data_IF_747727222646
#
_entry.id   IF_747727222646
#
_cell.length_a   1.000
_cell.length_b   1.000
_cell.length_c   1.000
_cell.angle_alpha   90.00
_cell.angle_beta   90.00
_cell.angle_gamma   90.00
#
_symmetry.space_group_name_H-M   'P 1'
#
loop_
_entity.id
_entity.type
_entity.pdbx_description
1 polymer ?
#
# COMPACT_ATOMS: atom_id res chain seq x y z
N UNK A 1 17.18 9.16 -9.83
CA UNK A 1 15.68 9.76 -9.97
C UNK A 1 14.56 9.84 -10.34
N UNK A 2 13.42 9.09 -9.66
CA UNK A 2 12.34 9.35 -10.75
C UNK A 2 11.76 10.31 -10.29
N UNK A 3 10.36 10.16 -11.79
CA UNK A 3 10.22 11.07 -11.81
C UNK A 3 8.31 10.85 -12.74
N UNK A 4 7.90 12.10 -12.16
CA UNK A 4 6.73 11.95 -12.22
C UNK A 4 6.10 11.20 -13.57
N UNK A 5 6.57 11.44 -14.56
CA UNK A 5 6.42 10.77 -15.79
C UNK A 5 6.58 9.77 -16.41
N UNK A 6 6.80 8.93 -15.26
CA UNK A 6 7.85 6.84 -14.76
C UNK A 6 8.83 6.94 -15.74
N UNK A 7 9.59 8.11 -15.60
CA UNK A 7 11.10 7.84 -16.08
C UNK A 7 12.21 7.42 -14.17
N UNK A 8 13.21 6.21 -14.96
CA UNK A 8 14.05 6.68 -13.68
C UNK A 8 15.41 7.38 -14.51
N UNK A 9 15.58 7.68 -13.47
CA UNK A 9 17.47 8.63 -14.38
C UNK A 9 18.44 8.46 -13.19
N UNK A 10 18.92 8.37 -13.89
CA UNK A 10 20.62 8.55 -13.49
C UNK A 10 21.64 9.87 -13.96
N UNK A 11 21.64 10.71 -13.23
CA UNK A 11 21.77 12.02 -13.35
C UNK A 11 23.51 12.33 -12.31
N UNK A 12 24.66 12.87 -13.15
CA UNK A 12 25.88 13.08 -12.78
C UNK A 12 25.89 14.42 -11.85
N UNK A 13 26.00 14.53 -10.54
CA UNK A 13 25.56 15.20 -9.28
C UNK A 13 26.52 16.21 -9.78
N UNK A 14 27.91 16.77 -10.53
CA UNK A 14 28.29 17.99 -10.76
C UNK A 14 27.87 18.27 -12.20
N UNK A 15 27.91 18.02 -12.87
CA UNK A 15 27.48 18.48 -14.31
C UNK A 15 26.05 18.24 -14.52
N UNK A 16 24.84 17.80 -13.85
CA UNK A 16 23.39 17.67 -14.45
C UNK A 16 23.25 16.92 -15.25
N UNK A 17 23.96 16.37 -16.05
CA UNK A 17 24.16 15.70 -17.13
C UNK A 17 23.41 14.28 -17.34
N UNK A 18 22.70 13.54 -17.55
CA UNK A 18 22.38 12.42 -17.98
C UNK A 18 23.37 11.68 -17.86
N UNK A 19 23.69 10.10 -17.33
CA UNK A 19 24.41 9.04 -17.78
C UNK A 19 24.60 8.71 -18.47
N UNK A 20 25.10 8.45 -19.89
CA UNK A 20 24.72 7.52 -20.95
C UNK A 20 24.73 6.06 -20.55
N UNK A 21 25.47 5.68 -19.58
CA UNK A 21 25.86 4.11 -20.03
C UNK A 21 24.40 3.47 -18.99
N UNK A 22 23.94 4.06 -18.54
CA UNK A 22 22.54 4.21 -17.69
C UNK A 22 21.25 3.76 -18.31
N UNK A 23 20.65 2.69 -17.94
CA UNK A 23 19.62 2.24 -19.25
C UNK A 23 19.36 3.49 -20.55
N UNK A 24 18.72 3.61 -21.02
CA UNK A 24 18.37 4.27 -22.27
C UNK A 24 19.22 5.45 -22.20
N UNK A 25 20.70 5.79 -22.61
CA UNK A 25 20.36 7.27 -22.42
C UNK A 25 20.89 7.70 -21.50
N UNK A 26 20.57 7.45 -20.16
CA UNK A 26 20.73 7.83 -18.94
C UNK A 26 19.69 7.57 -18.12
N UNK A 27 18.12 6.76 -18.93
CA UNK A 27 17.18 6.69 -18.31
C UNK A 27 16.45 5.48 -18.64
N UNK A 28 15.63 4.91 -17.77
CA UNK A 28 14.78 3.66 -17.41
C UNK A 28 13.19 4.18 -18.03
N UNK A 29 12.52 3.56 -18.99
CA UNK A 29 11.25 4.02 -18.63
C UNK A 29 10.43 2.68 -18.04
N UNK A 30 9.94 3.29 -16.72
CA UNK A 30 9.27 2.80 -15.81
C UNK A 30 7.49 1.82 -16.14
N UNK A 31 7.13 2.64 -17.88
CA UNK A 31 5.99 1.45 -17.84
C UNK A 31 5.91 0.58 -18.77
N UNK A 32 7.25 0.45 -18.90
CA UNK A 32 7.56 -1.34 -19.34
C UNK A 32 8.20 -2.29 -18.56
N UNK A 33 7.61 -3.52 -18.97
CA UNK A 33 7.66 -4.34 -17.63
C UNK A 33 6.51 -4.55 -16.74
N UNK A 34 5.48 -4.09 -16.43
CA UNK A 34 4.58 -4.55 -15.64
C UNK A 34 3.16 -5.12 -16.41
N UNK A 35 3.78 -6.14 -17.01
CA UNK A 35 3.15 -7.35 -17.14
C UNK A 35 2.00 -7.04 -18.18
N UNK A 36 1.53 -6.11 -18.39
CA UNK A 36 -0.04 -5.04 -19.57
C UNK A 36 0.92 -3.89 -19.42
N UNK A 37 -0.16 -3.33 -21.05
CA UNK A 37 -0.03 -2.39 -21.44
C UNK A 37 -0.51 -1.26 -20.71
N UNK A 38 0.68 -0.18 -20.57
CA UNK A 38 0.19 0.83 -19.28
C UNK A 38 0.07 2.32 -20.29
N UNK A 39 -1.35 2.97 -19.62
CA UNK A 39 -1.24 4.41 -20.25
C UNK A 39 0.29 5.23 -19.55
N UNK A 40 0.93 5.92 -19.78
CA UNK A 40 1.72 6.81 -18.64
C UNK A 40 1.32 7.44 -18.18
N UNK A 41 -0.46 8.50 -18.47
CA UNK A 41 -0.98 9.37 -17.89
C UNK A 41 -1.13 8.63 -16.55
N UNK A 42 -1.00 7.41 -16.40
CA UNK A 42 -2.22 6.98 -15.28
C UNK A 42 -0.96 6.22 -14.28
N UNK A 43 0.10 6.60 -14.32
CA UNK A 43 1.32 6.24 -13.68
C UNK A 43 2.09 7.10 -13.43
N UNK A 44 2.55 6.96 -12.26
CA UNK A 44 3.87 8.31 -12.00
C UNK A 44 4.84 8.13 -10.82
N UNK A 45 5.93 8.40 -10.35
CA UNK A 45 6.75 8.11 -9.48
C UNK A 45 6.96 9.09 -8.40
N UNK A 46 6.85 9.49 -7.48
CA UNK A 46 7.11 10.79 -6.66
C UNK A 46 7.52 10.34 -5.03
N UNK A 47 7.70 9.44 -4.74
CA UNK A 47 8.18 8.90 -3.37
C UNK A 47 9.62 9.10 -3.84
N UNK A 48 10.42 9.04 -2.45
CA UNK A 48 11.77 8.87 -2.35
C UNK A 48 12.30 7.80 -2.53
N UNK A 49 13.42 7.07 -3.28
CA UNK A 49 13.82 5.72 -4.00
C UNK A 49 14.97 5.35 -3.07
N UNK A 50 14.33 4.03 -1.91
CA UNK A 50 15.75 3.72 -1.55
C UNK A 50 16.76 3.16 -1.88
N UNK A 51 18.22 3.29 -2.24
CA UNK A 51 19.07 2.48 -2.21
C UNK A 51 19.77 1.68 -1.57
N UNK A 52 19.87 0.28 -2.04
CA UNK A 52 20.42 -0.18 -0.27
C UNK A 52 21.50 -1.40 -1.59
N UNK A 53 22.71 -1.33 -1.23
CA UNK A 53 24.03 -2.05 -2.28
C UNK A 53 23.92 -1.10 -3.00
N UNK A 54 23.19 -2.25 -4.17
CA UNK A 54 23.56 -1.92 -5.89
C UNK A 54 22.28 -1.83 -6.34
N UNK A 55 21.28 -1.77 -5.20
CA UNK A 55 19.67 -2.04 -5.86
C UNK A 55 18.98 -0.82 -5.06
N UNK A 56 18.57 -0.07 -6.53
CA UNK A 56 17.33 0.88 -6.41
C UNK A 56 16.08 0.31 -6.37
N UNK A 57 15.10 0.76 -5.36
CA UNK A 57 13.83 0.01 -5.30
C UNK A 57 12.70 1.11 -5.50
N UNK A 58 12.08 1.02 -6.50
CA UNK A 58 10.55 1.97 -6.64
C UNK A 58 9.49 1.33 -6.13
N UNK A 59 8.49 1.73 -5.96
CA UNK A 59 6.94 1.76 -5.97
C UNK A 59 6.40 2.52 -6.38
N UNK A 60 5.13 2.92 -7.22
CA UNK A 60 4.50 3.80 -8.20
C UNK A 60 3.43 4.74 -7.42
N UNK A 61 3.28 5.59 -8.11
CA UNK A 61 1.75 6.26 -7.62
C UNK A 61 0.88 6.00 -9.18
N UNK A 62 -0.71 5.38 -8.75
CA UNK A 62 -1.77 4.84 -9.87
C UNK A 62 -3.11 5.67 -9.65
N UNK A 63 -3.01 6.54 -10.97
CA UNK A 63 -4.26 7.28 -10.83
C UNK A 63 -5.21 6.39 -11.50
N UNK A 64 -6.10 6.04 -10.86
CA UNK A 64 -7.43 5.12 -10.26
C UNK A 64 -8.69 6.29 -10.13
N UNK A 65 -8.23 7.22 -9.92
CA UNK A 65 -9.56 8.19 -9.14
C UNK A 65 -9.76 9.42 -10.65
N UNK A 66 -10.63 9.65 -10.39
CA UNK A 66 -10.71 10.94 -11.47
C UNK A 66 -10.77 12.11 -10.84
N UNK A 67 -9.18 12.71 -11.21
CA UNK A 67 -8.79 13.88 -10.48
C UNK A 67 -9.31 15.04 -11.16
N UNK A 68 -10.57 14.76 -12.02
CA UNK A 68 -11.54 15.99 -11.78
C UNK A 68 -13.04 15.53 -12.40
N UNK A 69 -13.74 15.87 -11.54
CA UNK A 69 -15.15 15.63 -12.06
C UNK A 69 -16.32 15.13 -13.52
N UNK A 70 -15.16 15.27 -14.53
CA UNK A 70 -16.02 15.00 -15.41
C UNK A 70 -15.10 13.76 -15.94
N UNK A 71 -14.53 13.25 -15.21
CA UNK A 71 -13.46 11.43 -15.85
C UNK A 71 -14.42 10.27 -14.64
N UNK A 72 -15.00 9.69 -15.45
CA UNK A 72 -15.73 8.58 -14.48
C UNK A 72 -14.62 7.51 -13.83
N UNK A 73 -14.44 7.29 -12.95
CA UNK A 73 -13.68 5.83 -12.14
C UNK A 73 -13.39 5.43 -13.18
N UNK A 74 -12.42 4.82 -13.40
CA UNK A 74 -11.80 3.33 -14.38
C UNK A 74 -11.75 2.14 -13.06
N UNK A 75 -12.77 1.54 -13.31
CA UNK A 75 -13.02 0.06 -12.69
C UNK A 75 -11.50 -0.80 -12.93
N UNK A 76 -11.44 -0.82 -14.04
CA UNK A 76 -10.61 -2.15 -14.59
C UNK A 76 -9.37 -1.88 -15.43
N UNK A 77 -8.68 -2.84 -15.57
CA UNK A 77 -7.45 -2.29 -16.93
C UNK A 77 -6.52 -0.98 -16.59
N UNK A 78 -6.11 -1.04 -15.10
CA UNK A 78 -5.33 0.03 -14.32
C UNK A 78 -4.21 -0.72 -14.72
N UNK A 79 -3.03 0.09 -14.23
CA UNK A 79 -2.11 0.15 -14.29
C UNK A 79 -1.80 -0.43 -12.64
N UNK A 80 -1.05 -1.54 -12.46
CA UNK A 80 -0.89 -2.25 -11.92
C UNK A 80 0.62 -1.73 -11.11
N UNK A 81 1.04 -1.77 -9.39
CA UNK A 81 1.91 -1.00 -8.93
C UNK A 81 2.90 -2.18 -8.04
N UNK A 82 3.26 -3.02 -9.50
CA UNK A 82 4.16 -4.19 -8.82
C UNK A 82 5.76 -2.78 -8.62
N UNK A 83 5.90 -3.48 -7.24
CA UNK A 83 7.43 -3.26 -6.93
C UNK A 83 8.77 -4.00 -7.76
N UNK A 84 9.71 -2.94 -8.09
CA UNK A 84 10.71 -3.54 -8.57
C UNK A 84 12.21 -2.76 -8.47
N UNK A 85 13.13 -4.00 -8.44
CA UNK A 85 14.67 -3.50 -8.29
C UNK A 85 15.15 -3.76 -9.13
N UNK A 86 16.45 -2.43 -9.69
CA UNK A 86 16.84 -2.04 -10.57
C UNK A 86 18.46 -2.14 -9.99
N UNK A 87 19.41 -2.70 -11.16
CA UNK A 87 20.96 -2.41 -10.81
C UNK A 87 21.33 -0.30 -10.61
N UNK A 88 21.64 -0.09 -9.72
CA UNK A 88 22.26 1.19 -9.52
C UNK A 88 22.98 1.54 -10.68
N UNK A 89 23.93 0.55 -11.20
CA UNK A 89 24.70 1.10 -12.29
C UNK A 89 24.21 1.64 -13.70
N UNK A 90 23.94 0.27 -13.77
CA UNK A 90 23.19 0.11 -15.30
C UNK A 90 21.64 0.22 -15.89
N UNK A 91 21.18 0.74 -14.67
CA UNK A 91 19.86 0.88 -14.28
C UNK A 91 19.14 -0.26 -15.43
N UNK A 92 19.36 -1.62 -15.31
CA UNK A 92 18.82 -3.30 -15.89
C UNK A 92 18.06 -3.66 -14.34
N UNK A 93 16.68 -4.46 -14.97
CA UNK A 93 15.95 -4.63 -13.69
C UNK A 93 16.25 -6.18 -13.10
N UNK A 94 16.54 -6.30 -11.77
CA UNK A 94 17.27 -6.81 -11.06
C UNK A 94 15.86 -7.87 -11.35
N UNK A 95 14.80 -7.42 -10.35
CA UNK A 95 13.98 -8.23 -9.84
C UNK A 95 12.21 -7.51 -10.10
N UNK A 96 11.35 -7.97 -9.80
CA UNK A 96 9.60 -7.25 -10.01
C UNK A 96 8.96 -8.34 -8.76
N UNK A 97 8.42 -7.25 -7.79
CA UNK A 97 7.64 -8.25 -7.35
C UNK A 97 6.00 -7.75 -7.40
N UNK A 98 5.21 -8.63 -7.98
CA UNK A 98 3.95 -9.00 -7.87
C UNK A 98 2.94 -8.42 -6.72
N UNK A 99 2.78 -7.02 -6.65
CA UNK A 99 1.90 -6.57 -5.65
C UNK A 99 0.13 -7.64 -5.93
N UNK A 100 -0.29 -7.49 -6.74
CA UNK A 100 -1.65 -8.32 -7.66
C UNK A 100 -0.90 -9.32 -7.97
N UNK A 101 -0.60 -10.94 -7.46
CA UNK A 101 -0.06 -11.98 -7.78
C UNK A 101 -0.56 -12.46 -8.86
N UNK A 102 0.34 -12.70 -9.81
CA UNK A 102 0.23 -13.61 -11.10
C UNK A 102 -0.43 -15.32 -11.20
N UNK A 103 -0.99 -15.61 -12.14
CA UNK A 103 -0.68 -17.07 -12.41
C UNK A 103 -0.22 -18.27 -11.41
N UNK A 104 -0.44 -18.56 -10.73
CA UNK A 104 0.23 -19.96 -10.02
C UNK A 104 1.35 -19.11 -8.85
N UNK A 105 1.25 -17.58 -8.77
CA UNK A 105 1.60 -17.16 -7.43
C UNK A 105 1.14 -17.37 -6.24
N UNK A 106 2.31 -16.90 -4.87
CA UNK A 106 1.52 -17.37 -3.83
C UNK A 106 -0.30 -15.75 -3.93
N UNK A 107 -1.10 -15.92 -2.91
CA UNK A 107 -2.11 -14.98 -2.73
C UNK A 107 -3.00 -14.96 -4.33
N UNK A 108 -2.41 -15.90 -5.57
CA UNK A 108 -3.80 -15.19 -6.70
C UNK A 108 -4.58 -15.72 -6.24
N UNK A 109 -4.99 -16.75 -5.88
CA UNK A 109 -6.36 -17.52 -4.93
C UNK A 109 -7.11 -16.50 -4.19
N UNK A 110 -6.93 -15.38 -3.72
CA UNK A 110 -7.48 -14.46 -3.27
C UNK A 110 -8.00 -13.39 -4.23
N UNK A 111 -7.94 -13.93 -5.42
CA UNK A 111 -8.57 -12.77 -6.37
C UNK A 111 -9.63 -13.55 -6.58
N UNK A 112 -10.80 -13.37 -6.68
CA UNK A 112 -12.25 -14.27 -7.64
C UNK A 112 -12.24 -13.82 -8.78
N UNK A 113 -12.44 -14.91 -9.58
CA UNK A 113 -13.38 -14.46 -10.57
C UNK A 113 -12.53 -13.68 -11.36
N UNK A 114 -10.93 -13.84 -11.71
CA UNK A 114 -10.21 -13.68 -12.42
C UNK A 114 -9.58 -12.39 -12.71
N UNK A 115 -10.62 -11.57 -11.39
CA UNK A 115 -10.14 -10.29 -11.30
C UNK A 115 -8.73 -9.52 -11.06
N UNK A 116 -7.97 -10.12 -10.92
CA UNK A 116 -6.60 -9.93 -10.84
C UNK A 116 -5.72 -9.73 -12.18
N UNK A 117 -6.21 -10.26 -13.13
CA UNK A 117 -5.82 -9.83 -14.65
C UNK A 117 -6.46 -7.91 -15.33
N UNK A 118 -7.47 -7.77 -14.30
CA UNK A 118 -7.84 -6.23 -14.90
C UNK A 118 -7.53 -4.90 -13.94
N UNK A 119 -7.91 -5.87 -12.71
CA UNK A 119 -7.69 -4.84 -11.55
C UNK A 119 -5.93 -4.26 -11.17
N UNK A 120 -5.88 -2.97 -10.82
CA UNK A 120 -4.80 -2.49 -10.92
C UNK A 120 -4.17 -1.62 -9.77
N UNK A 121 -3.41 -0.35 -9.01
CA UNK A 121 -3.28 -0.03 -8.69
C UNK A 121 -2.33 -1.22 -7.12
N UNK A 122 -2.67 -1.35 -6.03
CA UNK A 122 -2.02 -1.90 -5.18
C UNK A 122 -0.94 -1.83 -5.26
N UNK A 123 -0.40 -0.53 -4.93
CA UNK A 123 0.64 0.15 -5.36
C UNK A 123 1.45 0.82 -3.88
N UNK A 124 2.94 1.29 -4.09
CA UNK A 124 3.62 2.27 -2.75
C UNK A 124 3.39 3.64 -3.19
N UNK A 125 2.92 4.28 -2.89
CA UNK A 125 2.70 5.92 -3.14
C UNK A 125 3.57 6.94 -1.85
N UNK A 126 3.79 5.96 -1.06
CA UNK A 126 4.54 6.64 0.30
C UNK A 126 5.89 5.90 -0.30
N UNK A 127 6.58 6.47 1.12
CA UNK A 127 8.12 5.84 1.13
C UNK A 127 8.23 4.53 1.86
N UNK A 128 9.57 4.06 1.38
CA UNK A 128 9.69 2.34 1.15
C UNK A 128 10.41 2.18 3.05
N UNK A 129 10.97 1.57 3.93
CA UNK A 129 12.05 1.81 4.51
C UNK A 129 12.87 0.33 4.33
N UNK A 130 13.91 0.82 4.49
CA UNK A 130 14.85 -0.50 4.27
C UNK A 130 15.82 -1.18 5.77
N UNK A 131 15.93 -2.74 5.51
CA UNK A 131 17.36 -2.70 6.64
C UNK A 131 18.39 -3.21 6.22
N UNK A 132 19.72 -2.39 6.10
CA UNK A 132 20.97 -2.33 5.35
C UNK A 132 21.74 -3.97 5.88
N UNK A 133 21.42 -4.17 7.14
CA UNK A 133 21.83 -4.86 7.87
C UNK A 133 21.58 -6.18 7.75
N UNK A 134 19.79 -6.66 7.93
CA UNK A 134 18.94 -7.64 7.47
C UNK A 134 19.20 -7.97 6.14
N UNK A 135 19.20 -7.01 4.73
CA UNK A 135 19.19 -6.78 3.51
C UNK A 135 17.36 -6.72 3.04
N UNK A 136 16.77 -6.10 4.02
CA UNK A 136 15.30 -6.34 4.11
C UNK A 136 14.56 -5.50 3.51
N UNK A 137 13.95 -4.97 2.33
CA UNK A 137 13.14 -3.67 2.63
C UNK A 137 11.82 -4.32 2.60
N UNK A 138 10.92 -2.57 3.72
CA UNK A 138 9.78 -3.26 3.75
C UNK A 138 8.51 -1.99 2.93
N UNK A 139 7.44 -3.44 2.38
CA UNK A 139 6.47 -2.42 1.58
C UNK A 139 5.36 -2.03 2.37
N UNK A 140 5.05 -0.75 2.28
CA UNK A 140 3.71 -0.35 2.91
C UNK A 140 2.64 -0.21 1.83
N UNK A 141 2.46 -1.33 1.35
CA UNK A 141 1.40 -1.58 0.22
C UNK A 141 -0.05 -0.95 0.23
N UNK A 142 -0.51 -0.12 -0.89
CA UNK A 142 -1.87 0.08 -0.98
C UNK A 142 -2.83 -1.06 -1.24
N UNK A 143 -4.09 -0.21 -1.40
CA UNK A 143 -5.27 -0.83 -1.48
C UNK A 143 -5.17 -1.62 -3.21
N UNK A 144 -6.36 -2.10 -3.77
CA UNK A 144 -6.37 -2.32 -4.78
C UNK A 144 -7.24 -0.93 -5.50
N UNK A 145 -6.94 -0.91 -6.83
CA UNK A 145 -8.26 -0.36 -7.61
C UNK A 145 -9.43 -0.77 -7.67
N UNK A 146 -10.34 -0.19 -7.49
CA UNK A 146 -10.72 1.47 -7.29
C UNK A 146 -11.11 1.08 -5.62
N UNK A 147 -10.49 2.45 -4.96
CA UNK A 147 -10.49 2.48 -3.88
C UNK A 147 -11.96 2.43 -2.77
N UNK A 148 -12.88 3.09 -3.45
CA UNK A 148 -14.51 2.45 -2.71
C UNK A 148 -15.41 1.96 -3.12
N UNK A 149 -14.74 0.93 -4.18
CA UNK A 149 -15.80 -0.01 -4.58
C UNK A 149 -14.94 -1.20 -4.98
N UNK A 150 -15.15 -2.33 -3.82
CA UNK A 150 -14.71 -3.83 -4.57
C UNK A 150 -15.44 -4.77 -4.67
N UNK A 151 -16.71 -4.61 -5.62
CA UNK A 151 -17.66 -5.60 -6.11
C UNK A 151 -16.78 -6.03 -7.39
N UNK A 152 -15.92 -5.37 -7.83
CA UNK A 152 -15.24 -6.01 -8.95
C UNK A 152 -13.89 -6.74 -8.77
N UNK A 153 -13.63 -6.83 -7.63
CA UNK A 153 -12.36 -7.74 -7.20
C UNK A 153 -12.46 -8.41 -6.05
N UNK A 154 -13.67 -9.55 -5.87
CA UNK A 154 -13.52 -10.49 -4.96
C UNK A 154 -12.94 -11.00 -4.34
N UNK A 155 -12.84 -11.61 -3.16
CA UNK A 155 -11.72 -12.20 -2.09
C UNK A 155 -10.44 -11.28 -1.42
N UNK A 156 -9.98 -11.68 -0.61
CA UNK A 156 -9.56 -10.76 0.34
C UNK A 156 -8.40 -9.84 -0.18
N UNK A 157 -7.72 -9.69 -1.54
CA UNK A 157 -7.01 -9.18 -2.58
C UNK A 157 -5.50 -8.98 -2.04
N UNK A 158 -5.16 -10.49 -1.95
CA UNK A 158 -3.14 -10.18 -1.48
C UNK A 158 -2.54 -9.64 -2.40
N UNK A 159 -1.71 -8.42 -2.56
CA UNK A 159 -0.87 -8.08 -1.20
C UNK A 159 -1.48 -6.50 -1.14
N UNK A 160 -2.70 -6.31 -1.40
CA UNK A 160 -3.44 -4.96 -0.97
C UNK A 160 -3.20 -4.78 0.38
N UNK A 161 -3.04 -3.37 0.86
CA UNK A 161 -3.39 -2.88 2.41
C UNK A 161 -2.71 -3.69 2.92
N UNK A 162 -1.07 -4.45 2.47
CA UNK A 162 -0.59 -4.94 3.54
C UNK A 162 1.16 -4.44 3.34
N UNK A 163 1.34 -4.90 4.91
CA UNK A 163 3.37 -4.65 5.11
C UNK A 163 3.85 -5.92 4.21
N UNK A 164 4.69 -5.93 3.87
CA UNK A 164 5.45 -6.96 3.19
C UNK A 164 6.90 -6.99 3.12
N UNK A 165 7.76 -7.98 3.51
CA UNK A 165 9.62 -7.50 3.68
C UNK A 165 9.67 -8.40 2.52
N UNK A 166 10.69 -7.97 1.41
CA UNK A 166 11.07 -8.72 0.38
C UNK A 166 13.10 -8.64 0.98
N UNK A 167 13.34 -9.75 0.43
CA UNK A 167 14.93 -9.50 0.04
C UNK A 167 15.28 -8.58 -1.17
N UNK A 168 16.29 -7.66 -0.58
CA UNK A 168 16.71 -6.52 -1.17
C UNK A 168 17.27 -6.77 -3.05
N UNK A 169 17.68 -8.59 -2.75
CA UNK A 169 19.20 -8.21 -4.12
C UNK A 169 18.24 -9.11 -4.63
N UNK A 170 16.97 -10.19 -4.56
CA UNK A 170 16.62 -11.06 -4.85
C UNK A 170 14.79 -11.00 -5.21
N UNK A 171 14.54 -9.83 -4.41
CA UNK A 171 13.18 -9.51 -4.60
C UNK A 171 12.00 -10.87 -4.01
N UNK A 172 12.42 -11.56 -3.72
CA UNK A 172 11.70 -12.71 -3.18
C UNK A 172 11.31 -12.22 -1.45
N UNK A 173 10.14 -12.81 -1.59
CA UNK A 173 9.16 -12.24 -0.32
C UNK A 173 9.94 -13.05 0.99
N UNK A 174 9.99 -12.37 1.85
CA UNK A 174 10.81 -13.37 3.55
C UNK A 174 9.13 -13.55 4.30
N UNK A 175 8.43 -12.28 4.28
CA UNK A 175 7.04 -12.13 5.13
C UNK A 175 6.09 -11.11 4.25
N UNK A 176 4.48 -11.64 5.04
CA UNK A 176 3.91 -10.57 4.52
C UNK A 176 2.46 -10.41 5.98
N UNK A 177 2.35 -9.40 6.22
CA UNK A 177 1.14 -9.28 6.78
C UNK A 177 0.08 -8.25 6.49
N UNK A 178 -0.97 -8.80 6.33
CA UNK A 178 -2.53 -8.00 5.38
C UNK A 178 -2.72 -7.28 6.33
N UNK A 179 -3.31 -5.46 6.69
CA UNK A 179 -3.64 -5.14 7.60
C UNK A 179 -4.85 -4.71 7.54
N UNK A 180 -5.21 -4.89 6.28
CA UNK A 180 -6.91 -4.78 5.89
C UNK A 180 -7.18 -5.59 4.58
N UNK A 181 -8.51 -6.60 4.92
CA UNK A 181 -8.94 -7.91 4.59
C UNK A 181 -9.80 -7.53 3.45
N UNK A 182 -10.13 -7.09 2.13
CA UNK A 182 -10.40 -6.96 1.24
C UNK A 182 -11.00 -5.60 1.41
N UNK A 183 -9.98 -4.78 1.10
CA UNK A 183 -10.23 -2.98 1.60
C UNK A 183 -11.33 -2.45 0.57
N UNK A 184 -11.73 -1.56 1.25
CA UNK A 184 -13.21 -0.73 0.93
C UNK A 184 -13.35 1.08 0.85
N UNK A 185 -12.06 1.31 1.89
CA UNK A 185 -12.06 2.39 2.84
C UNK A 185 -10.82 3.50 2.37
N UNK A 186 -10.21 3.01 1.28
CA UNK A 186 -8.95 3.76 0.89
C UNK A 186 -8.58 3.83 2.75
N UNK A 187 -7.46 2.88 3.13
CA UNK A 187 -7.09 2.60 4.55
C UNK A 187 -5.77 2.23 4.07
N UNK A 188 -4.96 2.73 2.62
CA UNK A 188 -3.86 2.53 2.74
C UNK A 188 -2.80 2.88 3.64
N UNK A 189 -1.60 2.12 3.55
CA UNK A 189 -0.64 3.06 5.06
C UNK A 189 0.31 3.77 4.68
N UNK A 190 -0.14 4.90 4.77
CA UNK A 190 0.04 6.51 4.52
C UNK A 190 1.75 6.77 5.00
N UNK A 191 3.00 6.27 4.78
CA UNK A 191 3.58 6.64 5.97
C UNK A 191 4.50 5.21 5.32
N UNK A 192 6.27 5.37 5.36
CA UNK A 192 7.19 4.45 5.71
C UNK A 192 7.66 4.03 6.79
N UNK A 193 7.39 2.68 7.05
CA UNK A 193 7.19 1.59 8.29
C UNK A 193 8.52 2.21 9.02
N UNK A 194 8.38 2.44 10.80
CA UNK A 194 9.78 3.01 11.53
C UNK A 194 10.17 1.52 11.60
N UNK A 195 11.41 1.54 11.52
CA UNK A 195 12.64 0.80 12.21
C UNK A 195 12.76 0.99 13.72
N UNK A 196 12.45 -0.32 14.68
CA UNK A 196 12.70 0.43 15.68
C UNK A 196 13.15 -0.66 16.57
N UNK A 197 14.21 -0.56 17.17
CA UNK A 197 14.75 -1.84 18.39
C UNK A 197 14.07 -1.51 19.96
N UNK A 198 13.28 -2.50 20.27
CA UNK A 198 12.88 -2.46 21.61
C UNK A 198 12.70 -3.44 22.52
N UNK A 199 12.05 -3.04 23.71
CA UNK A 199 12.45 -4.53 24.63
C UNK A 199 10.73 -4.52 24.90
N UNK A 200 10.53 -5.63 25.01
CA UNK A 200 9.40 -6.38 25.31
C UNK A 200 9.33 -7.30 26.49
N UNK A 201 9.14 -7.76 27.74
CA UNK A 201 9.31 -8.63 28.68
C UNK A 201 10.36 -9.03 28.60
N UNK A 202 11.43 -8.30 28.91
CA UNK A 202 12.88 -8.72 29.11
C UNK A 202 13.54 -9.12 27.34
N UNK A 203 12.56 -9.12 26.32
CA UNK A 203 13.55 -9.50 25.10
C UNK A 203 13.63 -8.36 24.06
N UNK A 204 14.66 -8.25 23.54
CA UNK A 204 14.93 -7.08 22.83
C UNK A 204 14.59 -7.97 21.47
N UNK A 205 13.53 -6.88 20.36
CA UNK A 205 13.34 -7.23 18.85
C UNK A 205 13.15 -6.36 18.37
N UNK A 206 13.66 -6.43 17.00
CA UNK A 206 14.07 -5.47 16.01
C UNK A 206 12.64 -5.41 15.10
N UNK A 207 12.29 -4.32 15.65
CA UNK A 207 10.88 -4.05 15.32
C UNK A 207 10.23 -3.46 14.32
N UNK A 208 9.41 -3.07 13.78
CA UNK A 208 8.73 -2.32 12.68
C UNK A 208 7.47 -1.97 13.13
N UNK A 209 7.34 -0.70 13.09
CA UNK A 209 6.32 0.25 13.35
C UNK A 209 5.74 0.86 12.41
N UNK A 210 4.24 0.57 11.87
CA UNK A 210 3.55 0.95 10.84
C UNK A 210 2.10 1.53 11.20
N UNK A 211 1.90 2.90 11.15
CA UNK A 211 0.95 3.85 11.27
C UNK A 211 -0.16 3.32 9.98
N UNK A 212 -1.53 3.68 10.45
CA UNK A 212 -2.67 3.38 9.32
C UNK A 212 -3.81 3.97 9.52
N UNK A 213 -4.17 4.89 7.99
CA UNK A 213 -5.46 5.51 8.58
C UNK A 213 -6.14 5.16 9.11
N UNK A 214 -6.51 3.98 9.62
CA UNK A 214 -7.46 3.67 10.83
C UNK A 214 -7.06 4.19 12.13
N UNK A 215 -5.79 4.75 12.36
CA UNK A 215 -5.43 5.64 13.49
C UNK A 215 -4.73 4.06 14.54
N UNK A 216 -4.90 2.78 13.53
CA UNK A 216 -4.02 2.20 14.09
C UNK A 216 -2.37 1.71 14.10
N UNK A 217 -1.34 1.48 14.90
CA UNK A 217 -0.29 1.43 15.02
C UNK A 217 0.01 -0.04 14.96
N UNK A 218 0.13 -0.60 13.89
CA UNK A 218 1.24 -2.20 13.53
C UNK A 218 2.50 -2.35 13.85
N UNK A 219 2.53 -3.43 14.71
CA UNK A 219 4.15 -3.41 15.84
C UNK A 219 4.37 -4.68 15.33
N UNK A 220 5.68 -5.47 14.58
CA UNK A 220 5.90 -6.54 14.27
C UNK A 220 7.61 -6.77 14.24
N UNK A 221 7.55 -7.69 14.33
CA UNK A 221 8.72 -8.22 14.20
C UNK A 221 9.53 -8.31 13.18
N UNK A 222 10.62 -7.31 12.52
CA UNK A 222 10.94 -6.85 11.10
C UNK A 222 11.19 -8.18 10.75
N UNK A 223 12.08 -9.25 11.46
CA UNK A 223 12.63 -10.20 10.82
C UNK A 223 11.80 -11.27 10.55
N UNK A 224 10.72 -11.79 11.05
CA UNK A 224 9.74 -12.72 11.04
C UNK A 224 8.34 -12.27 10.50
N UNK A 225 8.38 -11.21 10.56
CA UNK A 225 6.82 -10.57 10.34
C UNK A 225 5.42 -10.40 11.17
N UNK A 226 6.17 -11.77 12.42
CA UNK A 226 5.01 -11.95 13.53
C UNK A 226 4.73 -10.38 14.08
N UNK A 227 3.68 -10.73 14.87
CA UNK A 227 3.21 -9.69 15.81
C UNK A 227 3.59 -9.44 17.10
N UNK A 228 4.44 -8.02 17.65
CA UNK A 228 4.82 -8.28 18.81
C UNK A 228 4.10 -8.22 20.18
N UNK A 229 2.70 -7.59 19.58
CA UNK A 229 1.19 -7.95 20.79
C UNK A 229 0.02 -8.44 20.13
N UNK A 230 -0.43 -8.85 20.58
CA UNK A 230 -1.56 -9.85 19.80
C UNK A 230 -2.59 -9.00 18.99
N UNK A 231 -2.37 -8.95 18.00
CA UNK A 231 -3.34 -8.60 16.70
C UNK A 231 -5.08 -9.63 16.35
N UNK A 232 -6.36 -9.53 16.77
CA UNK A 232 -7.38 -9.83 17.11
C UNK A 232 -7.72 -9.59 15.68
N UNK A 233 -8.26 -11.47 15.03
CA UNK A 233 -9.19 -10.85 14.20
C UNK A 233 -10.74 -10.87 14.65
N UNK A 234 -11.57 -9.66 14.68
CA UNK A 234 -12.83 -9.27 14.51
C UNK A 234 -14.01 -9.39 13.93
N UNK A 235 -14.82 -9.56 13.86
CA UNK A 235 -16.32 -9.38 13.15
C UNK A 235 -16.46 -7.82 12.85
N UNK A 236 -16.98 -8.16 11.53
CA UNK A 236 -16.78 -6.20 11.37
C UNK A 236 -18.52 -5.80 10.27
N UNK A 237 -19.35 -5.39 9.73
CA UNK A 237 -20.14 -4.77 9.66
C UNK A 237 -20.09 -5.44 8.07
N UNK A 238 -21.18 -6.17 7.20
CA UNK A 238 -20.58 -6.46 6.31
C UNK A 238 -21.43 -5.41 5.33
N UNK A 239 -20.85 -4.82 3.81
CA UNK A 239 -21.28 -4.23 3.16
C UNK A 239 -23.13 -4.42 2.76
N UNK A 240 -23.83 -3.26 2.25
CA UNK A 240 -25.14 -2.42 2.00
C UNK A 240 -25.06 -2.60 0.15
N UNK A 241 -23.69 -2.10 -0.17
CA UNK A 241 -23.91 -1.46 -1.35
C UNK A 241 -23.53 -3.26 -2.02
N UNK A 242 -24.63 -2.74 -3.40
CA UNK A 242 -24.65 -4.03 -3.95
C UNK A 242 -23.36 -4.07 -5.04
N UNK A 243 -23.30 -5.83 -5.48
CA UNK A 243 -21.87 -6.43 -5.55
C UNK A 243 -20.76 -6.63 -4.11
N UNK A 244 -21.25 -5.57 -3.90
CA UNK A 244 -19.73 -6.14 -2.54
C UNK A 244 -19.63 -6.84 -1.76
N UNK A 245 -18.55 -7.92 -1.14
CA UNK A 245 -18.62 -8.94 -0.20
C UNK A 245 -17.29 -8.42 0.62
N UNK A 246 -17.63 -8.00 1.60
CA UNK A 246 -16.00 -7.48 2.77
C UNK A 246 -15.86 -9.19 3.42
N UNK A 247 -14.51 -8.78 3.81
CA UNK A 247 -14.11 -9.94 4.86
C UNK A 247 -14.88 -9.55 5.54
N UNK A 248 -15.37 -11.17 6.59
CA UNK A 248 -16.32 -10.99 7.94
C UNK A 248 -15.40 -10.96 9.18
N UNK A 249 -14.19 -10.76 8.88
CA UNK A 249 -12.83 -9.89 9.88
C UNK A 249 -12.13 -9.13 9.91
N UNK A 250 -11.92 -8.49 10.49
CA UNK A 250 -10.69 -7.69 9.95
C UNK A 250 -9.42 -7.57 11.34
N UNK A 251 -8.33 -7.57 11.05
CA UNK A 251 -6.91 -7.50 12.02
C UNK A 251 -7.12 -6.37 12.62
N UNK A 252 -7.27 -6.50 14.33
CA UNK A 252 -7.27 -5.35 15.63
C UNK A 252 -6.46 -5.20 16.19
N UNK A 253 -5.12 -4.50 15.99
CA UNK A 253 -4.29 -4.50 16.99
C UNK A 253 -4.77 -4.70 18.51
N UNK A 254 -4.00 -5.18 19.04
CA UNK A 254 -4.50 -4.54 20.60
C UNK A 254 -3.61 -3.81 21.82
N UNK A 255 -2.42 -3.62 21.41
CA UNK A 255 -1.09 -2.93 21.10
C UNK A 255 -0.51 -2.15 20.34
N UNK A 256 -0.23 -0.59 20.51
CA UNK A 256 -0.35 0.32 21.06
C UNK A 256 -2.07 0.88 21.21
N UNK A 257 -2.60 1.19 21.84
CA UNK A 257 -3.97 1.95 21.61
C UNK A 257 -4.45 2.66 20.69
N UNK A 258 -5.44 2.14 19.76
CA UNK A 258 -5.48 3.41 18.48
C UNK A 258 -5.18 4.94 19.08
N UNK A 259 -4.77 5.14 18.03
CA UNK A 259 -4.07 7.03 18.49
C UNK A 259 -5.37 8.07 18.04
N UNK A 260 -6.29 7.71 17.43
CA UNK A 260 -7.49 8.92 16.85
C UNK A 260 -8.89 7.60 17.54
N UNK A 261 -10.13 8.60 17.24
CA UNK A 261 -11.31 7.76 17.58
C UNK A 261 -11.98 6.79 16.17
N UNK A 262 -12.12 5.61 16.86
CA UNK A 262 -12.92 4.80 16.19
C UNK A 262 -13.99 4.81 16.01
N UNK A 263 -14.01 5.17 14.44
CA UNK A 263 -15.91 5.74 14.41
C UNK A 263 -16.01 6.66 14.62
N UNK A 264 -17.61 6.90 14.23
CA UNK A 264 -18.12 7.97 14.69
C UNK A 264 -19.65 7.71 15.59
N UNK A 265 -19.25 8.49 16.64
CA UNK A 265 -20.99 8.37 17.04
C UNK A 265 -21.56 9.54 17.30
N UNK A 266 -23.24 9.63 17.97
CA UNK A 266 -23.46 10.84 18.45
C UNK A 266 -23.02 11.64 19.30
N UNK A 267 -22.21 11.18 20.16
CA UNK A 267 -21.43 11.46 21.40
C UNK A 267 -20.26 12.45 20.60
N UNK A 268 -19.51 11.85 19.43
CA UNK A 268 -18.24 12.19 19.11
C UNK A 268 -18.53 13.47 18.12
N UNK A 269 -19.46 13.82 18.04
CA UNK A 269 -20.15 14.72 16.95
C UNK A 269 -19.80 16.35 17.62
N UNK A 270 -19.63 17.01 16.46
CA UNK A 270 -19.43 18.51 16.81
C UNK A 270 -20.75 19.20 18.11
N UNK A 271 -20.30 19.98 19.24
CA UNK A 271 -21.04 20.46 19.74
C UNK A 271 -20.73 22.06 20.23
N UNK A 272 -19.66 22.67 19.51
CA UNK A 272 -19.64 24.23 19.32
C UNK A 272 -20.75 24.96 19.74
N UNK A 273 -21.65 24.49 19.23
CA UNK A 273 -22.84 25.41 19.78
C UNK A 273 -23.89 24.39 19.65
N UNK A 274 -24.89 24.50 20.33
CA UNK A 274 -26.37 23.97 20.28
C UNK A 274 -26.97 23.83 18.68
N UNK A 275 -26.77 24.91 17.81
CA UNK A 275 -27.56 25.13 16.46
C UNK A 275 -26.62 24.05 15.75
N UNK A 276 -25.26 23.84 16.10
CA UNK A 276 -24.87 23.11 14.94
C UNK A 276 -24.55 21.55 15.49
N UNK A 277 -24.62 21.62 16.87
CA UNK A 277 -25.22 20.35 17.64
C UNK A 277 -26.31 19.61 16.86
N UNK A 278 -27.17 20.08 16.41
CA UNK A 278 -28.61 20.14 16.06
C UNK A 278 -28.30 19.58 14.57
N UNK A 279 -27.34 20.77 13.64
CA UNK A 279 -27.56 20.58 12.24
C UNK A 279 -26.75 19.03 12.04
N UNK A 280 -25.68 18.57 13.11
CA UNK A 280 -24.77 17.11 12.47
C UNK A 280 -25.68 16.52 13.53
N UNK A 281 -27.09 16.32 13.89
CA UNK A 281 -27.60 15.49 14.76
C UNK A 281 -28.58 15.14 12.90
N UNK A 282 -28.96 16.24 12.25
CA UNK A 282 -30.01 15.81 11.82
C UNK A 282 -29.26 15.25 10.52
N UNK A 283 -27.70 15.43 9.82
CA UNK A 283 -26.79 15.52 8.94
C UNK A 283 -26.26 13.46 9.22
N UNK A 284 -26.26 13.01 10.35
CA UNK A 284 -25.93 11.94 10.53
C UNK A 284 -26.45 10.63 10.50
N UNK A 285 -27.70 11.20 10.44
CA UNK A 285 -29.01 10.49 10.18
C UNK A 285 -29.22 9.60 8.80
N UNK A 286 -28.37 10.45 7.87
CA UNK A 286 -28.40 10.18 6.58
C UNK A 286 -28.09 9.15 5.89
N UNK A 287 -26.56 8.66 6.85
CA UNK A 287 -25.37 7.85 6.71
C UNK A 287 -25.78 6.74 8.01
N UNK A 288 -24.84 5.29 7.38
CA UNK A 288 -24.96 4.62 8.80
C UNK A 288 -23.19 4.93 8.97
N UNK A 289 -23.04 5.19 10.20
CA UNK A 289 -22.16 5.40 11.28
C UNK A 289 -21.73 4.72 12.07
N UNK A 290 -20.80 4.43 12.61
CA UNK A 290 -20.30 3.40 13.82
C UNK A 290 -19.09 3.15 13.87
N UNK A 291 -18.21 2.20 14.28
CA UNK A 291 -17.21 1.56 13.73
C UNK A 291 -17.59 0.60 12.64
N UNK A 292 -16.83 0.77 11.52
CA UNK A 292 -16.82 0.43 10.47
C UNK A 292 -15.76 -0.74 10.44
N UNK A 293 -14.55 -0.64 10.45
CA UNK A 293 -13.13 -1.27 10.51
C UNK A 293 -11.94 -0.41 10.35
#
# INVERSE_FOLDING_TARGET
MSTANAFLWSIDAETGMPDPTFGNNGKVDLTIGLGRPVDRSMIAHSAAVPIVGDTVILGSVVYDQPMFDDVPAKLTDLPPGHVRGYDLNTGEQKWIFHTIPQEGEFGNDTWEDDSWKVTGATNIWTMLSADPELGYVYLPIGNPGNDWYGGQRLGDNLFGTSIVALDVETGERIWHYQIVHHELWDYDPPAAPTLVDITVDGREIKALALVSKQAFIYVLDRITGEPVWPIEERAVPLSTVPGERVSPTQPFPTRPAPFDLQGISEDTLIDFTPELRAEAMEIIKQFDYGMLY
#
